data_IF_561546480694
#
_entry.id   IF_561546480694
#
_cell.length_a   1.000
_cell.length_b   1.000
_cell.length_c   1.000
_cell.angle_alpha   90.00
_cell.angle_beta   90.00
_cell.angle_gamma   90.00
#
_symmetry.space_group_name_H-M   'P 1'
#
loop_
_entity.id
_entity.type
_entity.pdbx_description
1 polymer ?
#
# COMPACT_ATOMS: atom_id res chain seq x y z
N UNK A 1 5.05 13.46 34.17
CA UNK A 1 4.36 12.25 33.39
C UNK A 1 5.08 12.74 32.00
N UNK A 2 5.96 11.65 31.45
CA UNK A 2 6.29 12.20 30.12
C UNK A 2 5.39 11.33 29.20
N UNK A 3 4.96 11.86 28.69
CA UNK A 3 4.39 11.70 27.39
C UNK A 3 5.83 11.33 26.25
N UNK A 4 6.17 10.16 26.03
CA UNK A 4 7.47 9.54 25.25
C UNK A 4 6.65 8.79 24.03
N UNK A 5 7.05 10.38 23.17
CA UNK A 5 7.76 9.25 22.07
C UNK A 5 6.51 9.12 20.68
N UNK A 6 5.99 10.58 20.48
CA UNK A 6 5.51 10.38 18.58
C UNK A 6 6.80 10.55 18.13
N UNK A 7 6.97 9.37 17.53
CA UNK A 7 8.16 8.76 16.86
C UNK A 7 8.69 9.97 15.29
N UNK A 8 9.22 10.11 14.67
CA UNK A 8 9.53 11.24 13.96
C UNK A 8 9.38 10.80 12.56
N UNK A 9 8.57 10.06 12.29
CA UNK A 9 8.66 9.57 11.10
C UNK A 9 7.18 8.92 10.22
N UNK A 10 6.42 10.26 10.41
CA UNK A 10 4.65 9.78 10.28
C UNK A 10 4.57 10.18 8.51
N UNK A 11 5.41 10.95 7.87
CA UNK A 11 5.06 12.05 6.93
C UNK A 11 4.86 10.69 5.93
N UNK A 12 3.93 10.02 5.18
CA UNK A 12 3.36 9.92 3.92
C UNK A 12 4.32 10.44 2.77
N UNK A 13 4.88 9.40 1.82
CA UNK A 13 5.81 10.30 0.52
C UNK A 13 4.57 10.35 -0.22
N UNK A 14 5.32 11.33 -0.28
CA UNK A 14 4.85 12.16 -2.05
C UNK A 14 4.48 11.36 -3.27
N UNK A 15 5.68 10.58 -3.57
CA UNK A 15 5.83 9.40 -4.00
C UNK A 15 5.76 7.94 -4.13
N UNK A 16 4.81 7.49 -4.65
CA UNK A 16 4.05 6.28 -4.47
C UNK A 16 4.57 5.36 -5.56
N UNK A 17 5.35 3.89 -4.85
CA UNK A 17 5.10 3.23 -6.13
C UNK A 17 3.71 2.53 -5.94
N UNK A 18 3.17 1.70 -7.08
CA UNK A 18 1.85 1.37 -7.06
C UNK A 18 1.75 -0.13 -7.70
N UNK A 19 1.14 -0.94 -7.00
CA UNK A 19 0.86 -2.40 -7.13
C UNK A 19 -0.28 -2.74 -7.28
N UNK A 20 -0.84 -2.76 -9.23
CA UNK A 20 -2.24 -3.08 -9.45
C UNK A 20 -2.25 -4.60 -9.22
N UNK A 21 -3.87 -5.11 -8.49
CA UNK A 21 -4.04 -5.74 -8.36
C UNK A 21 -5.40 -6.03 -8.96
N UNK A 22 -5.86 -7.01 -9.73
CA UNK A 22 -7.30 -7.09 -10.25
C UNK A 22 -7.70 -7.96 -8.98
N UNK A 23 -9.25 -7.45 -8.52
CA UNK A 23 -10.33 -8.34 -7.70
C UNK A 23 -9.47 -8.25 -6.40
N UNK A 24 -8.52 -7.52 -5.95
CA UNK A 24 -8.16 -7.53 -4.37
C UNK A 24 -7.88 -6.09 -3.90
N UNK A 25 -8.81 -5.59 -2.90
CA UNK A 25 -8.68 -4.15 -2.64
C UNK A 25 -8.24 -4.39 -1.27
N UNK A 26 -7.47 -3.36 -0.99
CA UNK A 26 -6.64 -3.14 0.39
C UNK A 26 -7.50 -2.08 0.88
N UNK A 27 -7.89 -2.01 2.15
CA UNK A 27 -8.22 -0.64 2.69
C UNK A 27 -7.92 -0.38 4.54
N UNK A 28 -8.12 0.56 4.77
CA UNK A 28 -7.43 0.96 5.85
C UNK A 28 -7.62 0.23 6.85
N UNK A 29 -6.67 -0.14 7.58
CA UNK A 29 -6.26 -1.33 9.11
C UNK A 29 -6.59 -2.44 8.67
N UNK A 30 -6.81 -2.47 6.95
CA UNK A 30 -7.03 -4.07 6.35
C UNK A 30 -5.26 -4.97 6.36
N UNK A 31 -5.43 -5.99 6.45
CA UNK A 31 -4.15 -7.08 6.28
C UNK A 31 -4.55 -7.58 4.64
N UNK A 32 -3.43 -7.93 4.20
CA UNK A 32 -3.14 -8.21 2.56
C UNK A 32 -1.48 -9.43 2.38
N UNK A 33 -1.78 -10.48 2.80
CA UNK A 33 -0.81 -11.49 2.35
C UNK A 33 -0.33 -11.28 0.73
N UNK A 34 0.64 -11.15 0.35
CA UNK A 34 1.52 -10.96 -1.41
C UNK A 34 2.18 -12.20 -1.14
N UNK A 35 2.22 -12.70 -2.62
CA UNK A 35 3.70 -14.18 -3.19
C UNK A 35 3.80 -13.19 -4.10
N UNK A 36 4.70 -12.19 -4.60
CA UNK A 36 5.76 -11.63 -5.18
C UNK A 36 6.96 -12.56 -5.50
N UNK A 37 6.79 -12.79 -7.53
CA UNK A 37 7.15 -13.27 -8.09
C UNK A 37 7.64 -12.58 -9.34
N UNK A 38 6.72 -11.83 -9.89
CA UNK A 38 7.02 -11.21 -11.01
C UNK A 38 8.47 -9.87 -10.68
N UNK A 39 9.33 -10.31 -12.03
CA UNK A 39 10.79 -9.21 -11.61
C UNK A 39 10.59 -8.20 -11.32
N UNK A 40 9.41 -7.32 -12.09
CA UNK A 40 9.44 -5.71 -11.39
C UNK A 40 8.71 -5.60 -10.39
N UNK A 41 7.74 -6.36 -9.22
CA UNK A 41 7.42 -6.27 -8.29
C UNK A 41 8.64 -6.52 -7.13
N UNK A 42 8.87 -7.82 -7.62
CA UNK A 42 10.48 -7.93 -6.68
C UNK A 42 11.06 -6.80 -6.36
N UNK A 43 11.61 -5.97 -7.68
CA UNK A 43 12.44 -4.89 -7.82
C UNK A 43 11.47 -4.11 -6.73
N UNK A 44 10.34 -3.45 -6.87
CA UNK A 44 9.66 -2.90 -6.18
C UNK A 44 9.97 -2.92 -4.81
N UNK A 45 9.42 -4.28 -3.95
CA UNK A 45 10.03 -4.82 -2.90
C UNK A 45 11.38 -4.37 -1.91
N UNK A 46 12.19 -4.76 -2.68
CA UNK A 46 13.70 -4.20 -2.31
C UNK A 46 13.64 -2.89 -2.50
N UNK A 47 13.63 -1.92 -3.27
CA UNK A 47 13.69 -0.53 -3.27
C UNK A 47 12.80 -0.39 -2.03
N UNK A 48 11.65 -0.40 -2.01
CA UNK A 48 10.62 0.42 -0.80
C UNK A 48 11.30 -0.28 0.89
N UNK A 49 12.09 -1.54 0.73
CA UNK A 49 12.12 -1.96 1.94
C UNK A 49 13.58 -1.45 2.67
N UNK A 50 14.66 -0.66 1.48
CA UNK A 50 15.32 0.32 1.54
C UNK A 50 14.59 2.22 2.42
N UNK A 51 13.66 2.07 2.60
CA UNK A 51 12.78 3.32 2.43
C UNK A 51 11.97 3.36 3.41
N UNK A 52 10.46 4.30 3.27
CA UNK A 52 9.40 4.12 3.92
C UNK A 52 8.54 2.78 4.07
N UNK A 53 8.88 1.97 3.34
CA UNK A 53 8.24 0.49 2.95
C UNK A 53 6.97 0.35 3.14
N UNK A 54 6.68 1.49 1.80
CA UNK A 54 5.17 2.01 1.83
C UNK A 54 4.90 1.19 0.14
N UNK A 55 3.72 1.20 0.07
CA UNK A 55 3.14 0.42 -1.48
C UNK A 55 2.37 0.93 -1.41
N UNK A 56 1.69 1.69 -2.90
CA UNK A 56 0.15 1.62 -3.05
C UNK A 56 -0.80 0.45 -3.81
N UNK A 57 -1.59 0.19 -2.96
CA UNK A 57 -2.13 -0.63 -3.68
C UNK A 57 -3.53 0.05 -4.95
N UNK A 58 -3.87 -0.47 -5.93
CA UNK A 58 -4.51 -0.05 -6.98
C UNK A 58 -5.45 -0.95 -7.83
N UNK A 59 -6.59 -0.58 -7.96
CA UNK A 59 -7.42 -1.68 -8.92
C UNK A 59 -6.84 -1.06 -10.44
N UNK A 60 -6.29 -1.92 -11.34
CA UNK A 60 -6.56 -1.36 -12.62
C UNK A 60 -7.81 -1.51 -12.78
N UNK A 61 -8.38 -0.54 -14.48
CA UNK A 61 -9.28 -0.64 -15.37
C UNK A 61 -9.28 -1.87 -16.39
N UNK A 62 -10.67 -2.70 -15.95
CA UNK A 62 -10.67 -3.59 -17.23
C UNK A 62 -11.07 -3.22 -18.59
N UNK A 63 -10.18 -2.57 -19.64
CA UNK A 63 -10.68 -2.18 -20.70
C UNK A 63 -10.08 -3.02 -21.87
N UNK A 64 -10.17 -4.08 -21.55
CA UNK A 64 -9.32 -5.44 -22.43
C UNK A 64 -8.00 -5.10 -23.47
N UNK A 65 -7.07 -3.78 -22.73
CA UNK A 65 -6.38 -3.55 -22.96
C UNK A 65 -4.86 -4.54 -22.29
N UNK A 66 -3.95 -5.02 -23.47
CA UNK A 66 -2.83 -6.19 -22.74
C UNK A 66 -1.83 -4.94 -22.90
N UNK A 67 -1.18 -5.57 -21.38
CA UNK A 67 -0.31 -4.81 -21.16
C UNK A 67 -0.31 -4.41 -19.57
N UNK A 68 0.00 -2.62 -19.77
CA UNK A 68 -0.57 -1.96 -18.10
C UNK A 68 -1.72 -1.10 -18.49
N UNK A 69 -2.70 -1.72 -18.09
CA UNK A 69 -4.18 -1.05 -18.01
C UNK A 69 -4.10 0.21 -17.22
N UNK A 70 -5.05 0.94 -17.64
CA UNK A 70 -5.27 2.18 -16.86
C UNK A 70 -6.02 2.06 -15.17
N UNK A 71 -5.48 3.10 -14.53
CA UNK A 71 -5.60 3.09 -12.94
C UNK A 71 -6.87 3.12 -12.32
N UNK A 72 -7.80 2.88 -11.31
CA UNK A 72 -8.63 3.57 -11.14
C UNK A 72 -8.09 4.56 -10.37
N UNK A 73 -8.65 5.90 -10.12
CA UNK A 73 -8.11 6.91 -9.46
C UNK A 73 -7.85 7.18 -8.27
N UNK A 74 -8.22 5.94 -7.23
CA UNK A 74 -7.75 5.92 -5.70
C UNK A 74 -7.27 4.27 -5.56
N UNK A 75 -6.15 4.47 -4.53
CA UNK A 75 -5.69 3.35 -4.03
C UNK A 75 -6.31 3.20 -2.42
N UNK A 76 -5.14 2.42 -1.99
CA UNK A 76 -4.73 2.54 -0.46
C UNK A 76 -3.42 2.00 -0.69
N UNK A 77 -2.66 3.04 0.16
CA UNK A 77 -1.58 3.16 0.87
C UNK A 77 -1.51 2.07 2.15
N UNK A 78 -0.28 1.00 1.48
CA UNK A 78 -0.14 -0.62 2.39
C UNK A 78 1.58 -0.02 3.14
N UNK A 79 1.51 -0.31 4.08
CA UNK A 79 2.89 -0.64 4.75
C UNK A 79 3.08 -1.84 4.80
N UNK A 80 4.47 -2.61 4.39
CA UNK A 80 5.17 -3.84 4.63
C UNK A 80 5.17 -4.31 6.10
N UNK A 81 4.34 -4.61 6.41
CA UNK A 81 4.85 -5.35 8.37
C UNK A 81 5.25 -6.36 8.35
N UNK A 82 4.94 -7.65 7.39
CA UNK A 82 5.95 -8.91 7.75
C UNK A 82 6.39 -8.79 6.13
N UNK A 83 8.04 -9.87 6.12
CA UNK A 83 8.78 -10.07 4.61
C UNK A 83 9.64 -11.19 4.62
N UNK A 84 9.59 -12.61 3.72
CA UNK A 84 10.12 -12.86 3.91
C UNK A 84 10.90 -13.35 2.87
N UNK A 85 11.83 -13.64 2.21
CA UNK A 85 12.31 -14.39 1.02
C UNK A 85 12.28 -16.05 1.11
N UNK A 86 12.09 -16.62 0.18
CA UNK A 86 12.16 -17.87 -0.32
C UNK A 86 13.49 -18.48 -0.61
N UNK A 87 13.38 -19.81 -0.74
CA UNK A 87 14.66 -20.17 -1.72
C UNK A 87 14.33 -20.37 -3.24
N UNK A 88 13.62 -20.17 -4.22
CA UNK A 88 12.91 -19.81 -5.04
C UNK A 88 13.21 -18.24 -5.35
N UNK A 89 13.62 -17.51 -4.52
CA UNK A 89 13.69 -16.13 -4.56
C UNK A 89 12.74 -15.44 -4.96
N UNK A 90 11.53 -15.77 -4.40
CA UNK A 90 9.70 -15.09 -4.48
C UNK A 90 10.24 -14.25 -3.21
N UNK A 91 9.29 -13.09 -2.99
CA UNK A 91 8.32 -12.21 -1.20
C UNK A 91 7.68 -13.05 -1.17
N UNK A 92 7.39 -13.42 -0.01
CA UNK A 92 5.85 -13.24 0.50
C UNK A 92 6.02 -12.25 1.88
N UNK A 93 5.02 -11.16 1.74
CA UNK A 93 5.30 -10.30 2.37
C UNK A 93 3.92 -9.59 2.72
N UNK A 94 3.49 -8.76 4.02
CA UNK A 94 2.12 -8.70 4.32
C UNK A 94 2.10 -7.03 4.39
N UNK A 95 1.04 -7.00 4.02
CA UNK A 95 0.46 -5.34 3.97
C UNK A 95 -0.14 -5.17 4.43
N UNK A 96 -0.24 -3.50 5.91
CA UNK A 96 -1.11 -3.28 6.33
C UNK A 96 -1.65 -2.26 5.73
N UNK A 97 -2.98 -1.98 5.68
CA UNK A 97 -3.17 -0.56 5.12
C UNK A 97 -3.40 0.26 6.04
N UNK A 98 -2.74 1.58 5.10
CA UNK A 98 -2.71 2.67 5.96
C UNK A 98 -3.37 3.51 6.28
N UNK A 99 -3.88 4.44 4.90
CA UNK A 99 -4.66 5.16 4.59
C UNK A 99 -5.31 4.84 3.10
N UNK A 100 -5.97 5.55 2.51
CA UNK A 100 -6.45 5.94 1.20
C UNK A 100 -5.13 7.09 0.35
N UNK A 101 -5.66 6.73 -0.80
CA UNK A 101 -4.84 7.96 -1.56
C UNK A 101 -5.61 8.10 -3.26
N UNK A 102 -5.36 9.34 -3.30
CA UNK A 102 -5.96 9.87 -4.79
C UNK A 102 -4.73 10.16 -5.70
N UNK A 103 -4.82 9.57 -6.90
CA UNK A 103 -3.90 9.48 -8.24
C UNK A 103 -3.88 11.14 -8.46
N UNK A 104 -3.11 11.37 -8.05
CA UNK A 104 -3.09 12.91 -9.29
C UNK A 104 -2.39 12.97 -10.85
N UNK A 105 -0.97 12.10 -10.83
CA UNK A 105 -0.77 11.67 -12.15
C UNK A 105 -0.10 10.21 -11.71
N UNK A 106 0.40 9.98 -12.79
CA UNK A 106 1.53 8.65 -12.78
C UNK A 106 2.73 9.15 -13.76
N UNK A 107 3.80 8.85 -12.54
CA UNK A 107 5.15 9.43 -13.21
C UNK A 107 5.64 8.46 -14.52
N UNK A 108 6.64 9.58 -15.13
CA UNK A 108 7.51 8.88 -15.89
C UNK A 108 8.60 8.68 -15.20
N UNK A 109 8.96 7.16 -15.16
CA UNK A 109 10.12 6.95 -14.33
C UNK A 109 10.63 6.13 -14.91
N UNK A 110 12.21 5.64 -14.52
CA UNK A 110 13.07 4.69 -15.42
C UNK A 110 13.07 2.86 -14.24
N UNK A 111 12.22 3.20 -13.09
CA UNK A 111 11.79 1.94 -12.99
C UNK A 111 10.83 0.68 -13.59
N UNK A 112 11.11 -0.40 -13.22
CA UNK A 112 10.46 -1.00 -13.92
C UNK A 112 8.83 -1.47 -13.40
N UNK A 113 8.77 -0.31 -12.65
CA UNK A 113 7.48 -0.54 -11.71
C UNK A 113 6.77 0.78 -11.80
N UNK A 114 5.00 0.74 -11.93
CA UNK A 114 4.69 2.25 -11.68
C UNK A 114 4.57 3.37 -10.59
N UNK A 115 5.04 4.11 -10.65
CA UNK A 115 4.98 5.43 -9.50
C UNK A 115 4.17 6.70 -10.02
N UNK A 116 3.40 6.64 -8.77
CA UNK A 116 2.10 7.82 -8.67
C UNK A 116 2.52 8.99 -7.86
N UNK A 117 1.96 10.07 -7.86
CA UNK A 117 2.01 11.04 -7.10
C UNK A 117 0.83 10.97 -6.15
N UNK A 118 0.55 10.79 -5.15
CA UNK A 118 -0.25 10.38 -4.21
C UNK A 118 -0.61 11.49 -3.50
N UNK A 119 -2.35 12.05 -3.40
CA UNK A 119 -2.37 13.17 -2.38
C UNK A 119 -3.65 11.85 -1.48
N UNK A 120 -3.50 12.49 -0.11
CA UNK A 120 -3.44 12.04 0.88
C UNK A 120 -5.15 12.94 1.83
N UNK A 121 -4.92 14.13 1.47
CA UNK A 121 -5.77 15.13 1.88
C UNK A 121 -6.86 14.51 2.08
N UNK A 122 -7.68 14.44 1.13
CA UNK A 122 -9.35 14.03 0.72
C UNK A 122 -9.72 12.91 1.78
N UNK A 123 -8.63 12.16 2.57
CA UNK A 123 -8.45 10.73 2.95
C UNK A 123 -8.10 10.77 4.59
N UNK A 124 -8.05 12.03 5.44
CA UNK A 124 -7.19 12.62 6.50
C UNK A 124 -8.16 11.75 7.50
N UNK A 125 -9.33 11.12 7.33
CA UNK A 125 -9.99 10.71 8.16
C UNK A 125 -9.68 9.27 8.29
N UNK A 126 -9.59 8.43 7.21
CA UNK A 126 -8.90 7.08 7.64
C UNK A 126 -7.75 7.06 8.43
N UNK A 127 -7.24 8.14 9.36
CA UNK A 127 -6.08 8.19 9.90
C UNK A 127 -6.09 8.41 11.19
N UNK A 128 -7.31 9.37 11.55
CA UNK A 128 -8.26 9.48 12.03
C UNK A 128 -9.18 9.22 13.56
N UNK A 129 -9.54 7.93 12.73
CA UNK A 129 -10.97 7.00 13.47
C UNK A 129 -10.19 5.89 14.45
N UNK A 130 -9.94 6.06 15.55
CA UNK A 130 -9.68 4.88 15.87
C UNK A 130 -11.01 3.74 15.93
N UNK A 131 -10.65 2.36 15.76
CA UNK A 131 -12.00 1.61 15.82
C UNK A 131 -12.81 1.49 17.00
N UNK A 132 -14.23 2.04 17.05
CA UNK A 132 -14.96 1.88 18.35
C UNK A 132 -15.06 0.57 18.59
N UNK A 133 -14.11 0.25 20.07
CA UNK A 133 -14.22 -1.45 20.51
C UNK A 133 -15.74 -1.49 20.16
N UNK A 134 -15.10 -2.63 18.73
CA UNK A 134 -16.23 -4.01 18.65
C UNK A 134 -16.54 -4.75 20.07
N UNK A 135 -16.93 -4.00 20.81
CA UNK A 135 -17.67 -5.05 22.17
C UNK A 135 -18.63 -6.10 21.24
N UNK A 136 -18.13 -7.08 21.13
CA UNK A 136 -18.30 -8.37 21.61
C UNK A 136 -19.20 -8.32 22.89
N UNK A 137 -20.29 -8.06 22.71
CA UNK A 137 -21.51 -8.12 24.35
C UNK A 137 -21.19 -9.98 24.64
N UNK A 138 -21.07 -10.06 24.68
CA UNK A 138 -20.80 -11.40 25.83
C UNK A 138 -22.32 -11.11 26.50
N UNK A 139 -23.27 -11.54 25.74
CA UNK A 139 -24.98 -11.94 26.22
C UNK A 139 -24.12 -13.46 27.20
N UNK A 140 -24.05 -12.97 28.26
CA UNK A 140 -24.39 -14.20 29.35
C UNK A 140 -25.95 -13.68 30.34
#
# INVERSE_FOLDING_TARGET
MALSGRSKDESLPGVLPVFPLMGALLLPRGEMPLNIFEPRYLRMVRDVMGGDRMIGMVQPVDDGQEGDPALYGIGCAGRICSFAETEDGRFLITLKGVTRFKIVEELSSTTPYRQVQADYAPYEGDRLTPMPDAGIARLI
#
